data_IF_484009441846
#
_entry.id   IF_484009441846
#
_cell.length_a   1.000
_cell.length_b   1.000
_cell.length_c   1.000
_cell.angle_alpha   90.00
_cell.angle_beta   90.00
_cell.angle_gamma   90.00
#
_symmetry.space_group_name_H-M   'P 1'
#
loop_
_entity.id
_entity.type
_entity.pdbx_description
1 polymer ?
#
# COMPACT_ATOMS: atom_id res chain seq x y z
N UNK A 1 32.41 -35.34 9.64
CA UNK A 1 31.04 -35.03 10.38
C UNK A 1 31.11 -33.06 10.10
N UNK A 2 30.83 -33.34 8.81
CA UNK A 2 29.98 -31.86 7.84
C UNK A 2 28.49 -31.28 8.49
N UNK A 3 28.70 -30.46 9.59
CA UNK A 3 27.38 -29.96 9.58
C UNK A 3 26.31 -28.93 9.03
N UNK A 4 25.35 -29.76 8.90
CA UNK A 4 24.22 -29.53 7.80
C UNK A 4 23.81 -28.00 8.64
N UNK A 5 24.45 -26.59 7.79
CA UNK A 5 23.43 -25.22 7.95
C UNK A 5 22.39 -24.79 6.87
N UNK A 6 21.94 -25.77 6.43
CA UNK A 6 20.97 -25.89 5.65
C UNK A 6 20.12 -25.44 6.14
N UNK A 7 19.15 -25.38 7.44
CA UNK A 7 17.94 -24.97 7.74
C UNK A 7 18.76 -23.59 8.23
N UNK A 8 18.06 -22.70 7.54
CA UNK A 8 18.37 -21.55 7.76
C UNK A 8 16.45 -21.59 8.07
N UNK A 9 15.89 -21.08 9.14
CA UNK A 9 14.57 -20.60 9.37
C UNK A 9 14.25 -19.79 8.07
N UNK A 10 13.26 -19.87 7.32
CA UNK A 10 12.61 -19.25 6.32
C UNK A 10 12.53 -17.68 7.01
N UNK A 11 13.80 -17.07 6.73
CA UNK A 11 13.72 -15.77 7.01
C UNK A 11 13.04 -14.93 7.19
N UNK A 12 12.05 -14.66 8.13
CA UNK A 12 10.50 -14.39 8.38
C UNK A 12 10.71 -12.38 8.16
N UNK A 13 12.11 -12.41 8.02
CA UNK A 13 12.50 -10.63 7.72
C UNK A 13 12.45 -10.24 6.29
N UNK A 14 12.46 -11.32 5.63
CA UNK A 14 12.05 -11.48 3.76
C UNK A 14 10.99 -10.44 3.31
N UNK A 15 11.04 -9.18 3.67
CA UNK A 15 10.10 -8.05 3.23
C UNK A 15 9.63 -8.60 1.90
N UNK A 16 8.02 -8.86 1.69
CA UNK A 16 7.64 -9.76 1.09
C UNK A 16 6.31 -9.03 0.41
N UNK A 17 5.78 -7.84 1.07
CA UNK A 17 5.10 -7.14 0.72
C UNK A 17 4.97 -5.40 1.03
N UNK A 18 4.77 -4.87 0.08
CA UNK A 18 4.65 -3.14 0.13
C UNK A 18 3.20 -2.79 -0.23
N UNK A 19 3.28 -2.04 1.18
CA UNK A 19 2.14 -1.39 1.67
C UNK A 19 2.41 0.54 1.51
N UNK A 20 1.68 1.28 0.58
CA UNK A 20 1.41 2.76 0.79
C UNK A 20 0.21 3.06 0.91
N UNK A 21 0.06 4.13 1.85
CA UNK A 21 -0.52 4.99 2.22
C UNK A 21 -0.47 6.43 1.72
N UNK A 22 -1.16 7.17 0.82
CA UNK A 22 -1.05 8.31 0.34
C UNK A 22 -2.13 9.46 0.66
N UNK A 23 -1.49 10.81 1.90
CA UNK A 23 -2.26 11.50 2.28
C UNK A 23 -2.50 12.64 1.55
N UNK A 24 -3.72 13.11 1.30
CA UNK A 24 -4.28 14.24 0.63
C UNK A 24 -4.90 15.40 1.08
N UNK A 25 -4.18 16.59 0.75
CA UNK A 25 -5.11 17.74 1.32
C UNK A 25 -5.85 18.11 0.46
N UNK A 26 -7.08 18.49 0.74
CA UNK A 26 -8.41 19.24 0.12
C UNK A 26 -9.50 18.77 -0.48
N UNK A 27 -10.34 19.57 -0.86
CA UNK A 27 -11.70 18.93 -0.96
C UNK A 27 -11.38 19.62 -2.80
N UNK A 28 -12.83 18.56 -3.58
CA UNK A 28 -12.99 18.46 -5.20
C UNK A 28 -12.38 19.51 -6.35
N UNK A 29 -10.85 19.79 -6.37
CA UNK A 29 -10.30 20.82 -6.75
C UNK A 29 -8.88 20.79 -6.66
N UNK A 30 -8.14 19.98 -7.23
CA UNK A 30 -6.85 19.89 -6.80
C UNK A 30 -6.00 19.60 -5.75
N UNK A 31 -6.17 18.02 -5.42
CA UNK A 31 -6.05 17.09 -4.25
C UNK A 31 -4.20 17.19 -3.85
N UNK A 32 -4.01 18.02 -2.85
CA UNK A 32 -2.22 18.23 -3.37
C UNK A 32 -1.77 16.85 -2.06
N UNK A 33 -0.65 16.46 -2.33
CA UNK A 33 -0.45 15.53 -1.45
C UNK A 33 0.67 16.28 -0.28
N UNK A 34 -0.28 15.63 0.58
CA UNK A 34 0.15 16.18 2.30
C UNK A 34 1.40 15.43 2.74
N UNK A 35 1.46 14.07 2.08
CA UNK A 35 2.19 13.01 2.90
C UNK A 35 2.00 11.73 2.37
N UNK A 36 2.61 10.80 2.80
CA UNK A 36 2.70 9.40 2.37
C UNK A 36 3.54 8.39 3.69
N UNK A 37 2.83 7.09 3.83
CA UNK A 37 3.58 6.08 4.69
C UNK A 37 3.54 5.37 3.82
N UNK A 38 4.72 4.50 3.70
CA UNK A 38 4.87 3.37 3.19
C UNK A 38 5.44 2.20 4.46
N UNK A 39 4.75 0.85 4.51
CA UNK A 39 4.90 -0.24 5.32
C UNK A 39 5.29 -1.52 4.21
N UNK A 40 6.85 -2.16 4.80
CA UNK A 40 7.48 -3.65 4.49
C UNK A 40 7.01 -4.25 5.56
N UNK A 41 6.19 -5.51 4.84
CA UNK A 41 5.36 -6.29 6.07
C UNK A 41 5.55 -7.71 5.48
N UNK A 42 5.01 -8.43 6.05
CA UNK A 42 4.65 -9.97 5.83
C UNK A 42 3.03 -10.42 5.93
N UNK A 43 2.56 -11.40 6.00
CA UNK A 43 1.09 -11.66 7.15
C UNK A 43 1.28 -11.53 8.10
N UNK A 44 2.42 -11.83 9.17
CA UNK A 44 2.61 -12.01 10.04
C UNK A 44 2.41 -10.62 11.15
N UNK A 45 3.65 -9.54 10.13
CA UNK A 45 3.77 -8.26 10.68
C UNK A 45 4.34 -7.01 9.67
N UNK A 46 3.97 -6.21 10.23
CA UNK A 46 5.06 -4.90 9.25
C UNK A 46 6.29 -5.06 10.39
N UNK A 47 7.29 -5.02 9.27
CA UNK A 47 8.89 -5.08 9.71
C UNK A 47 9.61 -3.91 9.49
N UNK A 48 8.92 -2.79 8.67
CA UNK A 48 9.65 -1.56 8.47
C UNK A 48 8.62 -0.64 8.28
N UNK A 49 8.04 0.85 8.56
CA UNK A 49 7.60 2.05 7.85
C UNK A 49 7.91 2.87 7.84
N UNK A 50 8.14 3.77 7.14
CA UNK A 50 8.89 4.83 6.39
C UNK A 50 7.55 5.81 6.14
N UNK A 51 7.98 6.99 6.71
CA UNK A 51 6.63 8.15 6.47
C UNK A 51 7.54 9.49 5.95
N UNK A 52 6.56 10.22 5.21
CA UNK A 52 6.91 11.88 5.37
C UNK A 52 6.08 12.17 5.02
N UNK A 53 5.83 13.61 5.93
CA UNK A 53 4.64 14.29 6.28
C UNK A 53 5.01 15.58 6.12
N UNK A 54 4.35 17.15 6.18
CA UNK A 54 4.66 18.24 6.74
C UNK A 54 5.87 19.08 5.79
N UNK A 55 6.12 18.71 5.17
CA UNK A 55 7.61 18.81 3.52
C UNK A 55 6.54 19.73 2.58
N UNK A 56 7.45 20.56 1.86
CA UNK A 56 6.72 20.78 0.78
C UNK A 56 6.41 19.87 -0.54
N UNK A 57 5.29 19.93 -0.99
CA UNK A 57 4.61 18.80 -1.94
C UNK A 57 5.64 18.02 -2.65
N UNK A 58 6.22 19.13 -3.63
CA UNK A 58 7.50 18.39 -4.07
C UNK A 58 8.36 17.52 -3.68
N UNK A 59 8.67 17.67 -2.97
CA UNK A 59 9.72 16.98 -1.72
C UNK A 59 8.85 15.89 -1.33
N UNK A 60 7.85 16.07 -1.08
CA UNK A 60 6.89 14.63 -0.54
C UNK A 60 6.84 13.49 -1.52
N UNK A 61 6.71 14.27 -2.98
CA UNK A 61 6.55 13.64 -4.17
C UNK A 61 8.02 12.90 -4.33
N UNK A 62 8.90 13.91 -4.42
CA UNK A 62 10.18 12.91 -5.31
C UNK A 62 10.53 12.01 -3.86
N UNK A 63 10.77 12.22 -2.44
CA UNK A 63 10.66 10.95 -1.80
C UNK A 63 9.96 9.60 -1.84
N UNK A 64 8.63 9.74 -2.19
CA UNK A 64 7.82 9.26 -2.12
C UNK A 64 8.28 8.02 -3.68
N UNK A 65 8.87 8.96 -4.35
CA UNK A 65 8.50 8.10 -5.89
C UNK A 65 10.84 7.42 -5.72
N UNK A 66 11.40 8.20 -5.06
CA UNK A 66 12.47 7.57 -4.91
C UNK A 66 12.06 5.64 -3.84
N UNK A 67 11.04 5.95 -2.70
CA UNK A 67 10.89 4.52 -2.13
C UNK A 67 10.47 3.53 -3.01
N UNK A 68 9.21 4.24 -3.72
CA UNK A 68 8.40 3.69 -4.73
C UNK A 68 9.80 2.37 -5.81
N UNK A 69 10.48 3.30 -6.54
CA UNK A 69 11.66 3.33 -7.24
C UNK A 69 12.52 1.54 -6.70
N UNK A 70 12.96 1.56 -5.44
CA UNK A 70 13.29 0.40 -4.28
C UNK A 70 12.61 -0.45 -4.57
N UNK A 71 10.91 -0.39 -4.57
CA UNK A 71 10.10 -1.67 -4.22
C UNK A 71 10.23 -2.04 -6.07
N UNK A 72 9.95 -1.18 -7.10
CA UNK A 72 9.98 -1.81 -8.53
C UNK A 72 11.31 -2.35 -8.71
N UNK A 73 12.78 -2.06 -8.24
CA UNK A 73 13.81 -3.30 -8.37
C UNK A 73 13.58 -4.39 -7.84
N UNK A 74 12.82 -4.67 -6.50
CA UNK A 74 12.52 -5.84 -5.91
C UNK A 74 11.59 -6.90 -6.78
N UNK A 75 10.83 -6.25 -7.42
CA UNK A 75 9.58 -6.73 -8.22
C UNK A 75 8.45 -7.04 -7.39
N UNK A 76 8.33 -6.45 -6.07
CA UNK A 76 7.38 -6.46 -4.77
C UNK A 76 6.25 -5.41 -5.62
N UNK A 77 4.52 -6.03 -5.55
CA UNK A 77 3.79 -4.85 -5.78
C UNK A 77 3.57 -3.89 -4.71
N UNK A 78 2.89 -3.51 -4.84
CA UNK A 78 2.33 -2.21 -4.07
C UNK A 78 1.10 -2.44 -3.64
N UNK A 79 0.79 -2.47 -2.67
CA UNK A 79 -0.42 -2.48 -1.88
C UNK A 79 -1.17 -1.12 -1.63
N UNK A 80 -2.18 -0.47 -2.06
CA UNK A 80 -2.74 0.77 -1.41
C UNK A 80 -4.48 0.43 -1.39
N UNK A 81 -4.95 1.37 -0.21
CA UNK A 81 -6.16 1.03 0.00
C UNK A 81 -7.05 1.58 -1.24
N UNK A 82 -7.15 2.30 -1.95
CA UNK A 82 -7.54 2.69 -3.20
C UNK A 82 -7.11 3.49 -4.60
N UNK A 83 -7.59 3.66 -5.52
CA UNK A 83 -6.59 4.21 -6.46
C UNK A 83 -6.78 5.81 -6.36
N UNK A 84 -6.99 6.45 -5.48
CA UNK A 84 -7.62 8.24 -5.78
C UNK A 84 -6.07 8.12 -4.94
N UNK A 85 -5.12 7.62 -4.13
CA UNK A 85 -3.86 8.43 -3.86
C UNK A 85 -3.09 8.33 -4.91
N UNK A 86 -2.93 7.03 -5.68
CA UNK A 86 -1.83 6.47 -7.36
C UNK A 86 -2.46 7.51 -7.85
N UNK A 87 -3.98 7.66 -8.26
CA UNK A 87 -4.15 8.76 -9.34
C UNK A 87 -3.71 10.38 -9.15
N UNK A 88 -3.94 10.84 -7.67
CA UNK A 88 -3.40 11.99 -7.45
C UNK A 88 -1.88 12.13 -7.74
N UNK A 89 -0.88 11.40 -7.08
CA UNK A 89 0.18 10.79 -7.83
C UNK A 89 0.92 11.09 -8.86
N UNK A 90 -0.11 10.27 -9.92
CA UNK A 90 0.20 10.26 -11.01
C UNK A 90 -0.22 11.54 -11.28
N UNK A 91 -1.28 12.50 -11.69
CA UNK A 91 -1.70 13.94 -12.03
C UNK A 91 -0.43 14.66 -11.62
N UNK A 92 -0.17 14.62 -10.03
CA UNK A 92 1.02 15.96 -9.95
C UNK A 92 2.28 15.56 -10.23
N UNK A 93 3.02 14.03 -10.61
CA UNK A 93 3.69 14.05 -11.08
C UNK A 93 3.63 14.78 -12.88
N UNK A 94 2.28 14.71 -13.26
CA UNK A 94 2.33 14.46 -15.13
C UNK A 94 2.38 16.40 -14.81
N UNK A 95 1.68 17.44 -13.68
CA UNK A 95 2.21 18.95 -13.54
C UNK A 95 3.69 19.16 -13.14
N UNK A 96 4.43 18.01 -12.67
CA UNK A 96 5.74 18.36 -12.48
C UNK A 96 6.65 18.20 -13.83
N UNK A 97 6.24 17.83 -14.38
CA UNK A 97 6.32 17.42 -15.88
C UNK A 97 7.35 16.06 -15.74
N UNK A 98 7.22 15.30 -14.77
CA UNK A 98 8.15 14.16 -14.63
C UNK A 98 7.36 12.79 -15.35
N UNK A 99 8.28 12.86 -16.87
CA UNK A 99 7.65 11.57 -17.38
C UNK A 99 8.56 10.58 -17.59
N UNK A 100 9.31 9.91 -16.89
CA UNK A 100 9.78 9.21 -16.28
C UNK A 100 9.90 8.72 -15.07
N UNK A 101 8.38 7.98 -14.63
CA UNK A 101 8.34 8.04 -13.21
C UNK A 101 8.76 6.11 -13.12
N UNK A 102 8.75 5.55 -11.63
CA UNK A 102 8.62 4.12 -11.64
C UNK A 102 7.69 3.49 -11.48
N UNK A 103 6.67 4.66 -11.33
CA UNK A 103 5.09 4.18 -11.45
C UNK A 103 4.46 3.13 -12.38
N UNK A 104 4.96 3.55 -13.98
CA UNK A 104 4.73 2.64 -14.92
C UNK A 104 5.29 1.03 -14.48
N UNK A 105 5.85 0.30 -14.14
CA UNK A 105 6.71 -0.43 -14.11
C UNK A 105 6.02 -1.07 -12.55
N UNK A 106 5.57 -0.44 -11.78
CA UNK A 106 5.49 -0.99 -10.26
C UNK A 106 4.01 -1.56 -10.53
N UNK A 107 3.73 -2.67 -10.54
CA UNK A 107 2.47 -3.40 -10.07
C UNK A 107 1.67 -2.27 -8.74
N UNK A 108 0.31 -2.12 -9.27
CA UNK A 108 -0.23 -1.56 -7.86
C UNK A 108 -1.24 -2.60 -7.78
N UNK A 109 -1.64 -3.14 -6.36
CA UNK A 109 -2.94 -3.64 -6.12
C UNK A 109 -3.78 -2.49 -4.65
N UNK A 110 -5.06 -2.30 -5.34
CA UNK A 110 -6.00 -1.64 -5.25
C UNK A 110 -7.18 -2.16 -3.76
N UNK A 111 -6.52 -2.33 -2.53
CA UNK A 111 -7.81 -3.54 -1.94
C UNK A 111 -9.44 -3.31 -2.39
N UNK A 112 -9.72 -1.62 -2.55
CA UNK A 112 -11.08 -0.88 -3.03
C UNK A 112 -10.91 -2.06 -3.82
N UNK A 113 -10.32 -2.38 -4.94
CA UNK A 113 -10.64 -2.86 -6.23
C UNK A 113 -11.16 -4.24 -5.94
N UNK A 114 -10.17 -5.08 -5.08
CA UNK A 114 -10.72 -6.31 -5.00
C UNK A 114 -11.82 -6.69 -3.78
N UNK A 115 -12.07 -5.94 -3.12
CA UNK A 115 -13.49 -5.39 -2.66
C UNK A 115 -14.98 -5.75 -3.82
N UNK A 116 -14.59 -4.64 -4.33
CA UNK A 116 -15.45 -4.56 -5.31
C UNK A 116 -15.76 -5.73 -6.76
N UNK A 117 -14.40 -6.01 -7.31
CA UNK A 117 -14.48 -7.44 -7.86
C UNK A 117 -15.19 -8.81 -7.05
N UNK A 118 -14.55 -9.07 -5.96
CA UNK A 118 -14.96 -10.21 -5.14
C UNK A 118 -16.98 -9.99 -5.06
N UNK A 119 -16.87 -9.06 -3.99
CA UNK A 119 -17.87 -8.63 -3.01
C UNK A 119 -18.95 -7.55 -3.44
N UNK A 120 -19.22 -7.69 -4.95
CA UNK A 120 -20.22 -6.55 -5.63
C UNK A 120 -21.06 -6.96 -4.89
N UNK A 121 -22.36 -7.18 -3.56
CA UNK A 121 -23.17 -7.01 -3.37
C UNK A 121 -23.33 -6.48 -1.89
N UNK A 122 -21.82 -6.48 -1.67
CA UNK A 122 -21.80 -6.86 0.16
C UNK A 122 -21.89 -5.56 0.79
N UNK A 123 -21.97 -5.19 2.39
CA UNK A 123 -22.14 -4.31 2.85
C UNK A 123 -21.09 -3.78 3.74
N UNK A 124 -19.75 -3.86 2.31
CA UNK A 124 -18.45 -3.46 2.87
C UNK A 124 -18.06 -2.25 2.61
N UNK A 125 -17.41 -1.74 3.55
CA UNK A 125 -17.02 -0.09 3.39
C UNK A 125 -16.35 0.07 2.06
N UNK A 126 -16.85 1.10 1.60
CA UNK A 126 -16.22 1.96 0.40
C UNK A 126 -14.67 2.55 1.30
N UNK A 127 -13.32 1.94 0.81
CA UNK A 127 -11.81 2.33 1.76
C UNK A 127 -11.80 3.48 0.87
N UNK A 128 -12.18 4.72 1.34
CA UNK A 128 -11.54 6.14 1.00
C UNK A 128 -10.10 6.12 1.66
N UNK A 129 -9.06 6.86 1.02
CA UNK A 129 -7.89 7.03 1.82
C UNK A 129 -7.51 7.88 3.51
N UNK A 130 -8.94 8.76 3.34
CA UNK A 130 -9.10 9.07 4.60
C UNK A 130 -9.89 8.22 5.67
N UNK A 131 -10.85 7.33 5.02
CA UNK A 131 -11.31 6.38 6.08
C UNK A 131 -10.92 4.99 6.68
N UNK A 132 -9.16 4.31 6.10
CA UNK A 132 -9.25 3.32 6.35
C UNK A 132 -9.31 2.78 7.72
N UNK A 133 -9.38 3.79 8.68
CA UNK A 133 -10.05 3.63 10.08
C UNK A 133 -11.30 2.68 10.16
N UNK A 134 -12.22 3.41 10.08
CA UNK A 134 -13.62 3.17 9.85
C UNK A 134 -13.73 1.67 9.27
N UNK A 135 -12.84 1.54 7.79
CA UNK A 135 -13.23 0.54 7.39
C UNK A 135 -12.30 -0.55 7.95
N UNK A 136 -11.19 -0.62 8.38
CA UNK A 136 -10.91 -1.23 9.21
C UNK A 136 -11.97 -1.89 10.65
N UNK A 137 -12.90 -1.14 11.26
CA UNK A 137 -13.48 -1.01 12.10
C UNK A 137 -14.33 -1.96 11.83
N UNK A 138 -15.36 -1.29 10.49
CA UNK A 138 -16.22 -2.21 9.81
C UNK A 138 -15.96 -3.83 10.15
N UNK A 139 -14.54 -4.16 9.31
CA UNK A 139 -14.22 -5.20 9.20
C UNK A 139 -13.57 -6.52 10.48
N UNK A 140 -13.70 -5.60 11.51
CA UNK A 140 -13.16 -6.40 12.63
C UNK A 140 -11.66 -6.44 12.77
N UNK A 141 -11.11 -5.80 12.50
CA UNK A 141 -9.77 -5.83 12.46
C UNK A 141 -9.38 -4.22 12.79
N UNK A 142 -10.43 -3.79 13.34
CA UNK A 142 -9.50 -2.11 13.39
C UNK A 142 -8.49 -2.60 14.75
N UNK A 143 -7.62 -1.30 15.03
CA UNK A 143 -6.69 -1.15 16.37
C UNK A 143 -6.57 0.28 16.63
N UNK A 144 -7.06 0.64 17.67
CA UNK A 144 -6.79 2.18 18.21
C UNK A 144 -5.47 2.22 18.18
N UNK A 145 -4.92 3.53 17.35
CA UNK A 145 -3.30 4.15 17.28
C UNK A 145 -3.09 3.41 16.66
N UNK A 146 -3.40 2.50 16.30
CA UNK A 146 -2.46 1.93 14.87
C UNK A 146 -1.99 2.85 13.93
N UNK A 147 -0.65 2.28 13.17
CA UNK A 147 -0.54 3.08 12.00
C UNK A 147 -1.54 2.24 10.46
N UNK A 148 -1.33 3.78 9.75
CA UNK A 148 -2.26 3.45 8.55
C UNK A 148 -1.68 2.58 7.58
N UNK A 149 -0.45 2.15 7.47
CA UNK A 149 -0.12 1.04 6.84
C UNK A 149 -0.25 -0.44 7.68
N UNK A 150 -0.50 -0.05 8.95
CA UNK A 150 -0.66 -2.00 9.80
C UNK A 150 -2.43 -2.35 9.44
N UNK A 151 -2.94 -1.16 9.33
CA UNK A 151 -4.13 -1.39 9.19
C UNK A 151 -5.05 -1.77 7.76
N UNK A 152 -3.67 -1.27 6.75
CA UNK A 152 -4.02 -1.51 5.18
C UNK A 152 -3.82 -3.48 5.55
N UNK A 153 -2.55 -3.76 6.23
CA UNK A 153 -1.75 -4.24 5.81
C UNK A 153 -3.52 -5.35 6.22
N UNK A 154 -3.92 -5.56 7.61
CA UNK A 154 -4.67 -6.47 8.20
C UNK A 154 -6.05 -6.45 7.06
N UNK A 155 -6.75 -5.18 6.86
CA UNK A 155 -7.76 -5.00 6.15
C UNK A 155 -7.27 -6.12 4.69
N UNK A 156 -6.07 -6.02 4.20
CA UNK A 156 -5.61 -7.01 2.90
C UNK A 156 -5.41 -8.37 3.47
N UNK A 157 -5.25 -9.03 4.21
CA UNK A 157 -5.50 -10.10 4.81
C UNK A 157 -6.73 -10.86 5.26
N UNK A 158 -7.46 -9.82 5.85
CA UNK A 158 -8.76 -9.91 5.96
C UNK A 158 -9.34 -10.01 4.17
N UNK A 159 -9.36 -9.34 3.42
CA UNK A 159 -9.65 -9.46 2.11
C UNK A 159 -9.43 -10.81 1.50
N UNK A 160 -8.10 -10.91 1.45
CA UNK A 160 -7.57 -12.42 0.96
C UNK A 160 -7.64 -13.93 1.96
N UNK A 161 -8.33 -13.34 3.13
CA UNK A 161 -8.73 -14.66 3.33
C UNK A 161 -10.39 -15.06 3.07
N UNK A 162 -10.85 -14.20 2.52
CA UNK A 162 -12.17 -13.81 1.76
C UNK A 162 -12.34 -14.23 0.23
N UNK A 163 -11.15 -14.72 -0.42
CA UNK A 163 -10.85 -14.64 -1.82
C UNK A 163 -10.39 -16.14 -1.95
N UNK A 164 -11.00 -16.83 -3.01
CA UNK A 164 -10.48 -18.31 -2.96
C UNK A 164 -9.12 -18.55 -3.53
N UNK A 165 -8.76 -17.40 -4.46
CA UNK A 165 -7.32 -17.37 -4.96
C UNK A 165 -6.78 -16.13 -4.72
N UNK A 166 -4.89 -16.49 -4.64
CA UNK A 166 -3.91 -15.90 -3.61
C UNK A 166 -4.22 -14.37 -4.89
N UNK A 167 -4.46 -13.33 -4.19
CA UNK A 167 -4.42 -11.78 -4.84
C UNK A 167 -2.98 -11.41 -5.39
N UNK A 168 -2.08 -11.92 -4.80
CA UNK A 168 -0.74 -11.52 -5.55
C UNK A 168 -0.38 -13.00 -6.54
N UNK A 169 -1.07 -13.70 -6.91
CA UNK A 169 -0.89 -14.36 -7.85
C UNK A 169 -1.37 -13.36 -9.58
N UNK A 170 -2.33 -12.31 -9.51
CA UNK A 170 -2.76 -11.89 -10.72
C UNK A 170 -1.80 -10.67 -11.19
N UNK A 171 -0.30 -11.02 -10.94
CA UNK A 171 0.51 -10.17 -11.30
C UNK A 171 1.39 -10.84 -11.97
N UNK A 172 0.85 -10.91 -13.43
CA UNK A 172 1.72 -11.51 -14.25
C UNK A 172 1.59 -10.89 -15.66
#
# INVERSE_FOLDING_TARGET
MLGNKWLCEPDDERKSWCFLVVELNGGNAGREIAGWQIGYGNPKKMVKTVEKSGAGEEETIKTLVEEISRCEKVGAPVITPGRRGTQALRTRLLLLGEKNTPLRRVGFVHVQGLLEEHFLDSELPRIPDVGLSEAAERMGVGEKGAEKVELLRKIFLRVGSLISENPLQVVE
#
